data_IF_964250640774
#
_entry.id   IF_964250640774
#
_cell.length_a   1.000
_cell.length_b   1.000
_cell.length_c   1.000
_cell.angle_alpha   90.00
_cell.angle_beta   90.00
_cell.angle_gamma   90.00
#
_symmetry.space_group_name_H-M   'P 1'
#
loop_
_entity.id
_entity.type
_entity.pdbx_description
1 polymer ?
#
# COMPACT_ATOMS: atom_id res chain seq x y z
N UNK A 1 -14.14 17.25 -4.22
CA UNK A 1 -15.28 16.16 -4.19
C UNK A 1 -14.54 14.80 -3.71
N UNK A 2 -13.04 14.43 -3.97
CA UNK A 2 -12.27 13.48 -3.87
C UNK A 2 -11.97 13.31 -2.44
N UNK A 3 -11.97 14.08 -1.36
CA UNK A 3 -11.76 14.13 -0.30
C UNK A 3 -12.79 13.41 0.72
N UNK A 4 -13.99 12.89 0.63
CA UNK A 4 -14.67 12.20 1.11
C UNK A 4 -15.19 10.99 1.47
N UNK A 5 -13.72 10.30 0.90
CA UNK A 5 -13.67 8.77 0.54
C UNK A 5 -11.96 8.36 0.72
N UNK A 6 -11.66 8.97 1.34
CA UNK A 6 -9.98 8.63 1.71
C UNK A 6 -10.65 8.20 3.30
N UNK A 7 -9.59 6.57 3.02
CA UNK A 7 -9.89 5.39 4.24
C UNK A 7 -9.03 6.45 5.87
N UNK A 8 -10.45 6.35 6.37
CA UNK A 8 -9.80 7.41 7.79
C UNK A 8 -8.87 7.20 8.96
N UNK A 9 -8.44 5.51 8.42
CA UNK A 9 -7.52 4.42 9.12
C UNK A 9 -6.50 4.00 8.27
N UNK A 10 -5.32 3.70 8.82
CA UNK A 10 -4.27 2.80 8.09
C UNK A 10 -4.55 1.87 8.80
N UNK A 11 -4.11 0.47 8.34
CA UNK A 11 -3.58 -0.85 8.92
C UNK A 11 -2.64 -0.65 8.57
N UNK A 12 -2.06 -1.87 10.17
CA UNK A 12 -0.37 -1.47 9.80
C UNK A 12 -0.41 -2.82 10.32
N UNK A 13 0.63 -3.19 9.08
CA UNK A 13 1.98 -4.46 8.97
C UNK A 13 3.31 -4.41 10.50
N UNK A 14 3.33 -4.99 11.17
CA UNK A 14 4.41 -5.61 12.02
C UNK A 14 5.27 -6.90 11.84
N UNK A 15 6.15 -6.51 11.98
CA UNK A 15 7.23 -7.64 11.94
C UNK A 15 8.24 -7.69 12.99
N UNK A 16 8.37 -8.55 13.78
CA UNK A 16 9.16 -8.81 15.18
C UNK A 16 9.21 -7.56 16.07
N UNK A 17 7.95 -6.90 15.93
CA UNK A 17 7.59 -5.77 16.81
C UNK A 17 8.07 -5.06 16.22
N UNK A 18 8.43 -4.83 15.19
CA UNK A 18 8.53 -3.32 14.45
C UNK A 18 7.65 -3.21 13.55
N UNK A 19 7.49 -2.01 13.14
CA UNK A 19 6.44 -1.24 11.99
C UNK A 19 7.21 -1.34 11.08
N UNK A 20 6.55 -2.06 9.69
CA UNK A 20 6.80 -2.35 8.56
C UNK A 20 6.80 -1.24 7.40
N UNK A 21 5.38 -1.54 7.47
CA UNK A 21 4.80 -0.20 6.41
C UNK A 21 3.07 -0.13 6.83
N UNK A 22 2.42 0.75 6.87
CA UNK A 22 0.91 1.07 6.63
C UNK A 22 0.03 0.99 5.66
N UNK A 23 -0.86 0.82 5.14
CA UNK A 23 -1.15 0.63 4.52
C UNK A 23 -2.90 0.57 4.04
N UNK A 24 -3.38 1.39 3.13
CA UNK A 24 -4.88 1.53 2.65
C UNK A 24 -5.17 1.20 1.95
N UNK A 25 -6.78 0.73 1.04
CA UNK A 25 -7.21 1.15 -0.12
C UNK A 25 -8.06 1.86 -0.30
N UNK A 26 -8.53 1.84 -1.57
CA UNK A 26 -10.23 2.28 -1.95
C UNK A 26 -10.14 1.31 -3.00
N UNK A 27 -11.25 1.57 -3.67
CA UNK A 27 -11.87 0.59 -4.77
C UNK A 27 -10.80 0.89 -6.02
N UNK A 28 -10.02 1.33 -5.85
CA UNK A 28 -9.70 2.12 -7.09
C UNK A 28 -8.11 1.49 -6.82
N UNK A 29 -7.20 1.72 -5.85
CA UNK A 29 -5.89 1.68 -5.27
C UNK A 29 -5.67 0.99 -4.03
N UNK A 30 -4.38 0.79 -3.88
CA UNK A 30 -3.94 0.30 -2.70
C UNK A 30 -2.69 1.27 -2.01
N UNK A 31 -2.88 2.12 -1.06
CA UNK A 31 -1.80 2.77 -0.81
C UNK A 31 -0.72 2.15 0.28
N UNK A 32 0.40 2.32 0.46
CA UNK A 32 2.02 1.71 1.23
C UNK A 32 2.77 2.82 1.42
N UNK A 33 2.51 3.12 3.22
CA UNK A 33 3.78 3.75 3.68
C UNK A 33 4.47 3.61 4.69
N UNK A 34 5.83 4.25 4.12
CA UNK A 34 7.07 3.31 4.79
C UNK A 34 7.64 4.50 5.14
N UNK A 35 7.95 4.52 6.63
CA UNK A 35 8.77 5.37 7.37
C UNK A 35 10.16 5.70 6.93
N UNK A 36 10.96 6.17 6.58
CA UNK A 36 12.69 6.31 5.75
C UNK A 36 13.65 6.68 6.92
N UNK A 37 14.55 5.73 7.28
CA UNK A 37 15.53 6.26 8.07
C UNK A 37 16.02 8.05 7.99
N UNK A 38 16.04 8.40 8.44
CA UNK A 38 16.43 10.09 8.67
C UNK A 38 17.89 9.81 8.66
N UNK A 39 18.29 10.76 8.12
CA UNK A 39 19.74 11.23 7.39
C UNK A 39 20.64 10.53 6.13
N UNK A 40 19.67 9.70 5.38
CA UNK A 40 19.58 9.31 4.06
C UNK A 40 19.32 10.31 2.97
N UNK A 41 20.06 10.48 2.22
CA UNK A 41 19.94 11.22 1.14
C UNK A 41 18.56 10.60 0.23
N UNK A 42 17.36 11.17 -0.15
CA UNK A 42 16.02 10.81 -0.36
C UNK A 42 16.72 10.07 -1.94
N UNK A 43 17.45 10.59 -2.68
CA UNK A 43 18.04 10.52 -4.62
C UNK A 43 18.57 9.01 -3.76
N UNK A 44 18.63 8.61 -2.89
CA UNK A 44 18.97 6.76 -2.50
C UNK A 44 18.37 5.85 -2.76
N UNK A 45 16.78 6.33 -2.43
CA UNK A 45 15.75 5.39 -2.09
C UNK A 45 15.59 5.26 -3.83
N UNK A 46 14.57 3.79 -3.48
CA UNK A 46 14.12 3.38 -4.72
C UNK A 46 12.98 2.47 -4.66
N UNK A 47 11.68 2.54 -5.45
CA UNK A 47 10.60 1.60 -5.26
C UNK A 47 10.77 1.22 -6.83
N UNK A 48 10.57 -0.45 -7.23
CA UNK A 48 9.88 -0.38 -8.19
C UNK A 48 8.80 -1.54 -8.34
N UNK A 49 7.93 -1.23 -9.29
CA UNK A 49 6.74 -1.44 -9.14
C UNK A 49 7.03 -2.38 -10.21
N UNK A 50 6.47 -3.45 -10.13
CA UNK A 50 5.85 -4.49 -11.26
C UNK A 50 4.35 -5.20 -11.48
N UNK A 51 3.74 -5.46 -12.29
CA UNK A 51 2.37 -5.57 -12.30
C UNK A 51 1.97 -6.88 -11.04
N UNK A 52 2.59 -7.93 -10.27
CA UNK A 52 2.68 -8.31 -9.24
C UNK A 52 3.72 -8.35 -8.35
N UNK A 53 4.74 -7.28 -7.98
CA UNK A 53 5.57 -7.32 -7.14
C UNK A 53 5.96 -5.98 -7.04
N UNK A 54 6.77 -5.66 -6.02
CA UNK A 54 7.21 -4.68 -5.23
C UNK A 54 8.21 -4.71 -4.72
N UNK A 55 9.66 -3.93 -4.97
CA UNK A 55 10.66 -3.76 -4.15
C UNK A 55 10.37 -2.42 -3.58
N UNK A 56 11.51 -2.51 -2.78
CA UNK A 56 11.39 -0.83 -1.92
C UNK A 56 13.00 -0.67 -1.55
N UNK A 57 13.70 0.05 -1.56
CA UNK A 57 15.24 -0.16 -0.67
C UNK A 57 16.31 1.36 -1.11
N UNK A 58 17.36 1.36 -0.45
CA UNK A 58 18.14 2.22 -0.19
C UNK A 58 19.71 1.58 -1.34
N UNK A 59 19.69 2.71 -2.82
CA UNK A 59 20.95 1.88 -3.65
C UNK A 59 22.14 1.69 -2.86
N UNK A 60 22.93 0.47 -3.18
CA UNK A 60 23.62 -0.40 -2.55
C UNK A 60 23.49 -1.23 -1.40
N UNK A 61 22.42 -1.19 -1.15
CA UNK A 61 22.11 -1.98 -0.30
C UNK A 61 21.10 -3.16 -0.42
N UNK A 62 20.80 -4.20 0.73
CA UNK A 62 19.75 -5.65 0.12
C UNK A 62 18.31 -4.37 0.43
N UNK A 63 17.11 -4.78 -0.80
CA UNK A 63 15.68 -4.33 -0.28
C UNK A 63 15.22 -4.22 0.97
N UNK A 64 14.84 -3.37 0.97
CA UNK A 64 13.66 -3.46 2.72
C UNK A 64 12.81 -4.06 2.35
N UNK A 65 12.10 -4.41 1.18
CA UNK A 65 10.96 -4.98 0.88
C UNK A 65 11.24 -5.75 -0.16
N UNK A 66 11.03 -6.95 -1.10
CA UNK A 66 11.18 -7.40 -2.39
C UNK A 66 9.76 -8.42 -1.90
N UNK A 67 8.77 -8.20 -2.84
CA UNK A 67 7.88 -9.44 -2.20
C UNK A 67 6.70 -9.40 -3.43
N UNK A 68 5.92 -10.13 -3.47
CA UNK A 68 5.16 -10.03 -4.14
C UNK A 68 3.75 -9.27 -4.23
N UNK A 69 2.84 -8.93 -4.93
CA UNK A 69 1.76 -8.43 -4.14
C UNK A 69 0.16 -9.24 -4.57
N UNK A 70 -0.37 -8.81 -3.37
CA UNK A 70 -1.74 -9.86 -3.22
C UNK A 70 -2.61 -10.03 -5.09
N UNK A 71 -2.75 -8.68 -5.54
CA UNK A 71 -3.17 -8.81 -7.04
C UNK A 71 -2.41 -8.34 -7.85
N UNK A 72 -2.54 -8.20 -9.07
CA UNK A 72 -1.69 -7.67 -10.24
C UNK A 72 -2.39 -5.77 -10.52
N UNK A 73 -1.56 -5.23 -10.37
CA UNK A 73 -2.00 -3.65 -10.95
C UNK A 73 -1.45 -3.25 -12.04
N UNK A 74 -1.99 -2.15 -12.35
CA UNK A 74 -1.37 -1.40 -13.51
C UNK A 74 0.08 -0.62 -13.33
N UNK A 75 0.73 -0.94 -13.81
CA UNK A 75 2.47 -0.36 -13.70
C UNK A 75 2.34 1.03 -14.13
N UNK A 76 1.77 1.41 -15.26
CA UNK A 76 1.86 2.58 -15.92
C UNK A 76 1.02 3.32 -15.15
N UNK A 77 0.05 3.27 -14.09
CA UNK A 77 -0.85 4.28 -13.15
C UNK A 77 -0.39 4.32 -11.52
N UNK A 78 0.62 3.69 -11.09
CA UNK A 78 1.43 3.04 -10.10
C UNK A 78 2.52 3.93 -9.81
N UNK A 79 2.47 4.55 -9.10
CA UNK A 79 3.85 5.43 -8.63
C UNK A 79 4.13 5.63 -7.27
N UNK A 80 4.91 6.22 -7.01
CA UNK A 80 5.96 6.49 -5.43
C UNK A 80 6.12 7.98 -5.46
N UNK A 81 6.10 8.47 -4.44
CA UNK A 81 6.37 9.46 -3.85
C UNK A 81 7.27 9.48 -2.73
N UNK A 82 7.95 10.64 -1.98
CA UNK A 82 8.70 10.91 -1.04
C UNK A 82 8.03 11.78 -0.14
N UNK A 83 7.48 11.99 1.11
CA UNK A 83 6.95 13.51 1.29
C UNK A 83 6.83 13.11 2.82
N UNK A 84 7.58 14.13 3.51
CA UNK A 84 8.02 14.55 5.30
C UNK A 84 8.81 13.33 5.92
N UNK A 85 9.09 12.61 5.17
CA UNK A 85 10.09 11.31 5.54
C UNK A 85 9.52 10.22 5.48
N UNK A 86 8.23 9.97 4.44
CA UNK A 86 7.39 8.91 4.39
C UNK A 86 7.60 8.34 2.89
N UNK A 87 7.67 7.25 2.36
CA UNK A 87 7.44 6.80 1.17
C UNK A 87 6.05 6.52 0.70
N UNK A 88 5.17 7.05 0.17
CA UNK A 88 3.73 6.65 -0.45
C UNK A 88 4.22 6.17 -1.53
N UNK A 89 3.65 4.94 -1.78
CA UNK A 89 3.39 3.93 -2.89
C UNK A 89 1.57 3.74 -2.95
N UNK A 90 1.80 4.11 -4.23
CA UNK A 90 0.34 4.47 -4.96
C UNK A 90 -0.12 3.10 -6.04
N UNK A 91 -0.70 1.79 -5.60
CA UNK A 91 -0.60 0.54 -6.87
C UNK A 91 -2.15 0.96 -7.08
N UNK A 92 -2.33 1.17 -8.54
CA UNK A 92 -3.91 1.07 -9.14
C UNK A 92 -3.77 -0.20 -8.87
N UNK A 93 -4.71 -0.82 -8.66
CA UNK A 93 -5.46 -2.22 -8.72
C UNK A 93 -5.60 -2.45 -10.53
N UNK A 94 -5.58 -3.23 -10.52
CA UNK A 94 -5.82 -3.60 -12.31
C UNK A 94 -7.68 -4.09 -12.18
N UNK A 95 -8.15 -4.87 -11.10
CA UNK A 95 -8.94 -4.84 -10.77
C UNK A 95 -10.11 -4.56 -10.07
N UNK A 96 -10.54 -3.03 -10.41
CA UNK A 96 -11.09 -2.12 -9.49
C UNK A 96 -12.49 -3.34 -8.97
N UNK A 97 -12.70 -2.15 -7.45
CA UNK A 97 -13.63 -2.81 -6.23
C UNK A 97 -13.03 -4.18 -5.98
N UNK A 98 -12.18 -4.86 -6.28
CA UNK A 98 -11.59 -5.90 -5.54
C UNK A 98 -11.15 -4.90 -4.39
N UNK A 99 -11.41 -5.96 -3.04
CA UNK A 99 -10.91 -5.55 -1.87
C UNK A 99 -9.72 -6.91 -1.67
N UNK A 100 -8.09 -6.22 -1.25
CA UNK A 100 -7.21 -6.75 -0.86
C UNK A 100 -7.39 -7.09 0.73
N UNK A 101 -6.59 -8.20 1.24
CA UNK A 101 -6.54 -8.48 2.98
C UNK A 101 -5.16 -7.85 3.22
N UNK A 102 -4.33 -7.55 2.38
CA UNK A 102 -3.16 -7.36 2.70
C UNK A 102 -2.36 -7.16 1.23
N UNK A 103 -1.40 -5.91 1.31
CA UNK A 103 -0.65 -5.27 -0.16
C UNK A 103 0.21 -6.28 -0.43
N UNK A 104 0.83 -7.13 0.48
CA UNK A 104 1.80 -8.32 0.39
C UNK A 104 1.42 -9.62 0.50
N UNK A 105 1.44 -10.50 -0.50
CA UNK A 105 1.55 -11.72 -0.75
C UNK A 105 1.39 -12.54 0.45
N UNK A 106 0.37 -12.89 1.69
CA UNK A 106 0.68 -13.94 2.67
C UNK A 106 0.86 -13.38 3.80
N UNK A 107 1.36 -11.62 3.74
CA UNK A 107 1.80 -11.03 5.06
C UNK A 107 1.04 -10.11 5.18
N UNK A 108 0.97 -9.58 6.71
CA UNK A 108 0.10 -8.50 6.86
C UNK A 108 -1.67 -8.78 6.43
N UNK A 109 -2.14 -10.17 6.41
CA UNK A 109 -3.60 -10.28 6.61
C UNK A 109 -4.43 -9.59 7.45
N UNK A 110 -5.37 -8.75 7.60
CA UNK A 110 -6.34 -8.62 7.82
C UNK A 110 -6.61 -9.51 9.13
N UNK A 111 -7.04 -9.22 10.25
CA UNK A 111 -8.21 -10.17 10.87
C UNK A 111 -9.15 -10.18 10.48
N UNK A 112 -10.01 -11.22 11.14
CA UNK A 112 -11.42 -11.25 10.04
C UNK A 112 -12.27 -10.32 10.61
N UNK A 113 -12.26 -9.15 11.71
CA UNK A 113 -12.59 -8.18 11.44
C UNK A 113 -12.37 -7.25 11.55
N UNK A 114 -11.37 -7.01 11.16
CA UNK A 114 -10.92 -5.80 10.65
C UNK A 114 -10.60 -5.91 9.05
N UNK A 115 -10.81 -6.75 8.50
CA UNK A 115 -11.30 -7.69 7.41
C UNK A 115 -12.76 -7.57 6.56
N UNK A 116 -13.55 -7.58 7.68
CA UNK A 116 -15.03 -7.52 7.24
C UNK A 116 -15.67 -5.94 7.62
N UNK A 117 -14.82 -5.15 8.13
CA UNK A 117 -14.72 -3.74 8.31
C UNK A 117 -14.40 -2.80 7.10
N UNK A 118 -13.40 -2.96 6.48
CA UNK A 118 -12.55 -2.95 5.39
C UNK A 118 -13.53 -3.22 4.18
N UNK A 119 -14.41 -4.30 3.87
CA UNK A 119 -15.13 -5.08 3.06
C UNK A 119 -16.59 -3.72 3.28
N UNK A 120 -17.07 -3.30 4.34
CA UNK A 120 -18.12 -2.80 4.67
C UNK A 120 -17.92 -1.43 4.11
N UNK A 121 -16.75 -1.16 4.45
CA UNK A 121 -16.34 0.56 3.98
C UNK A 121 -16.17 0.56 2.29
N UNK A 122 -15.59 -0.14 1.82
CA UNK A 122 -15.50 -0.59 0.38
C UNK A 122 -17.07 -0.40 0.02
N UNK A 123 -18.13 -1.52 0.17
CA UNK A 123 -19.21 -1.33 -0.22
C UNK A 123 -19.94 -0.04 -0.30
N UNK A 124 -19.69 0.32 0.71
CA UNK A 124 -20.45 2.19 0.98
C UNK A 124 -19.64 2.68 -0.01
N UNK A 125 -18.68 2.79 0.01
CA UNK A 125 -18.28 3.46 -0.83
C UNK A 125 -18.15 3.40 -2.15
N UNK A 126 -18.71 2.16 -2.71
CA UNK A 126 -19.41 2.10 -4.51
C UNK A 126 -20.70 2.54 -4.45
N UNK A 127 -21.16 1.91 -3.29
CA UNK A 127 -22.67 2.63 -3.36
C UNK A 127 -23.02 3.88 -3.45
N UNK A 128 -22.18 4.79 -3.15
CA UNK A 128 -22.05 6.84 -3.55
C UNK A 128 -21.26 6.98 -4.74
N UNK A 129 -20.51 6.07 -5.15
CA UNK A 129 -20.17 6.47 -6.58
C UNK A 129 -21.23 6.01 -7.69
N UNK A 130 -22.21 5.21 -7.40
CA UNK A 130 -23.14 4.83 -8.27
C UNK A 130 -24.04 5.73 -8.21
#
# INVERSE_FOLDING_TARGET
>A
MAEKLAPEKRHTFVHNGQKVFEWDQTLEEVNMYIELPKGVPTKLFHCTIQASHVEVGIRGNPPYLNHDLTHPVKTDSSFWTIEDGEMHITLQKRENGKTWSSPIQGQGILDPYAADQEQKRLMLQRFQEE
#
